data_IF_044427008341
#
_entry.id   IF_044427008341
#
_cell.length_a   1.000
_cell.length_b   1.000
_cell.length_c   1.000
_cell.angle_alpha   90.00
_cell.angle_beta   90.00
_cell.angle_gamma   90.00
#
_symmetry.space_group_name_H-M   'P 1'
#
loop_
_entity.id
_entity.type
_entity.pdbx_description
1 polymer ?
#
# COMPACT_ATOMS: atom_id res chain seq x y z
N UNK A 1 10.25 -12.96 18.97
CA UNK A 1 9.23 -12.37 18.92
C UNK A 1 9.16 -11.37 17.57
N UNK A 2 7.65 -11.46 17.14
CA UNK A 2 7.59 -11.35 15.80
C UNK A 2 6.67 -9.60 16.05
N UNK A 3 8.19 -8.68 15.70
CA UNK A 3 7.38 -6.93 15.62
C UNK A 3 6.41 -7.07 15.05
N UNK A 4 5.42 -6.47 15.51
CA UNK A 4 3.86 -6.51 15.00
C UNK A 4 3.80 -5.16 14.04
N UNK A 5 4.86 -4.09 14.80
CA UNK A 5 4.95 -2.89 13.73
C UNK A 5 6.10 -3.12 12.59
N UNK A 6 6.88 -4.09 12.54
CA UNK A 6 7.73 -3.85 11.09
C UNK A 6 8.00 -5.81 11.08
N UNK A 7 6.90 -6.39 10.36
CA UNK A 7 6.91 -7.66 10.49
C UNK A 7 7.58 -8.11 9.33
N UNK A 8 8.47 -9.28 9.43
CA UNK A 8 9.60 -9.93 8.01
C UNK A 8 8.95 -9.49 6.84
N UNK A 9 7.95 -9.63 6.39
CA UNK A 9 7.18 -9.23 4.91
C UNK A 9 7.80 -8.06 4.18
N UNK A 10 8.19 -6.64 5.17
CA UNK A 10 8.82 -5.29 4.91
C UNK A 10 9.71 -5.73 4.45
N UNK A 11 10.95 -6.78 4.94
CA UNK A 11 12.38 -6.89 4.66
C UNK A 11 12.81 -7.07 3.15
N UNK A 12 12.26 -7.41 2.66
CA UNK A 12 12.89 -7.66 1.52
C UNK A 12 12.80 -6.68 0.42
N UNK A 13 11.87 -5.50 1.11
CA UNK A 13 12.40 -3.76 -0.30
C UNK A 13 13.52 -3.83 0.37
N UNK A 14 14.43 -3.10 -0.86
CA UNK A 14 15.59 -1.94 -0.16
C UNK A 14 14.82 -0.39 0.46
N UNK A 15 13.31 -0.29 -0.24
CA UNK A 15 12.92 0.35 0.40
C UNK A 15 11.77 0.30 0.99
N UNK A 16 11.42 0.41 2.55
CA UNK A 16 9.93 0.62 2.64
C UNK A 16 8.98 1.25 2.69
N UNK A 17 7.67 0.82 2.25
CA UNK A 17 6.71 1.56 1.33
C UNK A 17 6.36 2.59 1.89
N UNK A 18 6.36 2.79 3.70
CA UNK A 18 6.03 4.08 4.49
C UNK A 18 7.28 5.07 3.68
N UNK A 19 8.48 4.64 3.79
CA UNK A 19 9.82 5.43 3.32
C UNK A 19 9.47 6.17 1.76
N UNK A 20 8.80 5.37 1.09
CA UNK A 20 8.44 5.60 -0.20
C UNK A 20 7.33 6.85 -0.05
N UNK A 21 6.50 6.11 0.55
CA UNK A 21 4.80 7.60 0.87
C UNK A 21 5.70 8.70 1.42
N UNK A 22 6.37 8.89 2.24
CA UNK A 22 7.07 9.84 3.00
C UNK A 22 8.32 10.38 2.20
N UNK A 23 8.94 9.85 0.95
CA UNK A 23 10.00 10.59 0.81
C UNK A 23 8.75 11.09 -0.80
N UNK A 24 8.24 10.68 -1.28
CA UNK A 24 7.23 11.23 -2.48
C UNK A 24 6.13 12.07 -2.04
N UNK A 25 6.67 11.98 -0.66
CA UNK A 25 5.23 13.19 -0.23
C UNK A 25 3.40 12.31 -0.57
N UNK A 26 3.26 11.57 -0.76
CA UNK A 26 1.97 10.85 -1.08
C UNK A 26 0.87 11.35 -0.32
N UNK A 27 -0.23 11.53 -0.48
CA UNK A 27 -1.49 11.71 0.56
C UNK A 27 -2.18 10.38 0.68
N UNK A 28 -2.74 10.76 1.76
CA UNK A 28 -3.50 9.29 2.25
C UNK A 28 -4.23 8.68 1.27
N UNK A 29 -4.91 8.67 0.15
CA UNK A 29 -5.21 7.88 -1.02
C UNK A 29 -4.26 7.47 -1.84
N UNK A 30 -3.26 8.10 -2.11
CA UNK A 30 -2.17 7.65 -2.95
C UNK A 30 -1.33 6.66 -2.14
N UNK A 31 -1.02 7.13 -0.90
CA UNK A 31 0.26 5.97 -0.44
C UNK A 31 -0.64 4.91 0.22
N UNK A 32 -2.13 4.70 0.24
CA UNK A 32 -3.09 3.46 0.65
C UNK A 32 -2.88 2.39 -0.95
N UNK A 33 -3.24 3.44 -1.80
CA UNK A 33 -2.92 2.66 -3.45
C UNK A 33 -1.94 1.90 -3.42
N UNK A 34 -0.47 2.83 -3.29
CA UNK A 34 0.79 1.97 -3.47
C UNK A 34 1.01 1.22 -2.53
N UNK A 35 0.61 1.54 -1.61
CA UNK A 35 0.51 -0.08 -0.33
C UNK A 35 -0.35 -1.00 -0.47
N UNK A 36 -1.35 -0.83 -1.14
CA UNK A 36 -2.01 -2.13 -1.70
C UNK A 36 -1.76 -2.79 -2.59
N UNK A 37 -1.30 -2.14 -3.83
CA UNK A 37 -0.44 -2.38 -5.07
C UNK A 37 0.18 -3.20 -4.37
N UNK A 38 1.53 -2.62 -3.70
CA UNK A 38 3.00 -3.27 -2.95
C UNK A 38 2.73 -4.58 -2.74
N UNK A 39 1.50 -4.48 -1.69
CA UNK A 39 1.50 -6.06 -0.69
C UNK A 39 0.65 -7.16 -1.70
N UNK A 40 0.47 -6.92 -2.71
CA UNK A 40 -0.90 -7.62 -3.53
C UNK A 40 -0.35 -9.03 -3.82
N UNK A 41 -0.67 -10.42 -3.36
CA UNK A 41 -0.69 -11.39 -3.45
C UNK A 41 0.84 -11.80 -2.88
N UNK A 42 1.41 -11.27 -2.15
CA UNK A 42 2.54 -11.32 -1.20
C UNK A 42 2.23 -11.79 0.61
N UNK A 43 1.10 -10.97 0.81
CA UNK A 43 0.32 -10.71 2.16
C UNK A 43 -1.28 -11.37 2.28
N UNK A 44 -1.72 -11.42 0.74
CA UNK A 44 -2.83 -11.54 1.11
C UNK A 44 -3.12 -13.29 -0.28
N UNK A 45 -3.61 -14.54 0.21
CA UNK A 45 -4.05 -15.25 -0.65
C UNK A 45 -4.44 -15.44 -2.07
N UNK A 46 -5.49 -14.34 -1.85
CA UNK A 46 -6.19 -13.89 -3.05
C UNK A 46 -5.93 -12.41 -3.30
N UNK A 47 -4.83 -12.31 -4.69
CA UNK A 47 -4.57 -10.63 -4.80
C UNK A 47 -5.62 -9.92 -5.16
N UNK A 48 -6.80 -10.37 -5.88
CA UNK A 48 -7.96 -9.48 -5.97
C UNK A 48 -8.16 -8.99 -4.58
N UNK A 49 -8.26 -8.79 -3.60
CA UNK A 49 -8.43 -8.15 -2.53
C UNK A 49 -7.85 -7.13 -2.21
N UNK A 50 -6.58 -6.74 -2.59
CA UNK A 50 -6.01 -5.90 -2.45
C UNK A 50 -5.94 -4.95 -3.67
N UNK A 51 -5.85 -5.84 -5.25
CA UNK A 51 -6.34 -4.94 -6.16
C UNK A 51 -8.05 -3.99 -5.96
N UNK A 52 -8.99 -4.85 -5.71
CA UNK A 52 -10.34 -4.06 -4.87
C UNK A 52 -9.67 -2.69 -3.94
N UNK A 53 -8.81 -3.03 -3.02
CA UNK A 53 -8.82 -1.87 -2.33
C UNK A 53 -8.07 -1.09 -2.66
N UNK A 54 -7.05 -1.00 -3.77
CA UNK A 54 -6.31 0.01 -4.64
C UNK A 54 -7.18 0.36 -5.51
N UNK A 55 -8.03 -0.36 -6.10
CA UNK A 55 -9.39 0.50 -6.66
C UNK A 55 -9.95 1.32 -5.95
N UNK A 56 -10.93 1.11 -4.90
CA UNK A 56 -11.44 1.96 -3.89
C UNK A 56 -10.94 3.46 -3.81
N UNK A 57 -9.22 3.23 -3.26
CA UNK A 57 -8.45 4.45 -2.92
C UNK A 57 -8.49 5.50 -4.52
N UNK A 58 -7.95 4.56 -5.31
CA UNK A 58 -8.20 5.36 -6.65
C UNK A 58 -9.46 6.37 -6.99
N UNK A 59 -10.85 5.51 -6.44
CA UNK A 59 -11.50 6.02 -7.56
C UNK A 59 -12.23 7.19 -5.84
N UNK A 60 -11.86 7.34 -4.68
CA UNK A 60 -11.87 8.48 -3.73
C UNK A 60 -10.54 9.66 -4.01
N UNK A 61 -10.05 8.95 -4.67
CA UNK A 61 -8.86 10.69 -4.85
C UNK A 61 -9.59 10.42 -6.21
N UNK A 62 -9.81 10.26 -7.14
CA UNK A 62 -10.80 10.72 -8.33
C UNK A 62 -11.79 11.22 -8.06
N UNK A 63 -12.19 11.78 -7.29
CA UNK A 63 -13.97 12.44 -6.92
C UNK A 63 -12.97 13.62 -6.34
N UNK A 64 -11.91 13.81 -5.52
CA UNK A 64 -11.63 14.79 -5.24
C UNK A 64 -11.41 16.35 -6.61
N UNK A 65 -11.51 15.56 -7.94
CA UNK A 65 -10.93 16.37 -9.31
C UNK A 65 -12.44 16.79 -9.73
N UNK A 66 -13.62 16.04 -9.29
CA UNK A 66 -15.02 16.24 -9.59
C UNK A 66 -15.73 17.24 -9.14
#
# INVERSE_FOLDING_TARGET
MTDQINPDYYKDYSIEVTDAIQAWQLNYCQGNIIKYIVRCGRKTEDPRQDLKKALWYIQKELAQYE
#
